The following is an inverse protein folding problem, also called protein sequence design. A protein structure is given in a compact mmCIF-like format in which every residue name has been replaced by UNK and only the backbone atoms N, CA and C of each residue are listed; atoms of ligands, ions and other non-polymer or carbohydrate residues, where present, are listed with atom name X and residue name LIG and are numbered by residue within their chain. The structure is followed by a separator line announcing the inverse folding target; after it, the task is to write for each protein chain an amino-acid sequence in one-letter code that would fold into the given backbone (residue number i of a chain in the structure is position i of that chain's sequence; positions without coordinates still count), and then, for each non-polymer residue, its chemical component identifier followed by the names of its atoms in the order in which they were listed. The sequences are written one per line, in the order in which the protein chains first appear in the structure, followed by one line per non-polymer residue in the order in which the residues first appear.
data_IF_780980203203
#
_entry.id   IF_780980203203
#
_cell.length_a   1.000
_cell.length_b   1.000
_cell.length_c   1.000
_cell.angle_alpha   90.00
_cell.angle_beta   90.00
_cell.angle_gamma   90.00
#
_symmetry.space_group_name_H-M   'P 1'
#
loop_
_entity.id
_entity.type
_entity.pdbx_description
1 polymer ?
#
# COMPACT_ATOMS: atom_id res chain seq x y z
N UNK A 1 -18.94 -3.51 -4.61
CA UNK A 1 -17.85 -3.65 -5.16
C UNK A 1 -16.50 -2.80 -4.89
N UNK A 2 -16.34 -3.11 -3.36
CA UNK A 2 -15.26 -1.96 -2.38
C UNK A 2 -14.01 -2.17 -3.06
N UNK A 3 -12.83 -1.29 -2.82
CA UNK A 3 -11.66 -1.21 -3.13
C UNK A 3 -10.71 -2.32 -3.46
N UNK A 4 -11.01 -3.22 -2.90
CA UNK A 4 -10.65 -4.98 -1.87
C UNK A 4 -10.90 -5.47 -3.96
N UNK A 5 -11.36 -5.28 -4.55
CA UNK A 5 -12.31 -6.12 -5.61
C UNK A 5 -11.13 -6.18 -6.54
N UNK A 6 -10.82 -4.48 -6.76
CA UNK A 6 -10.03 -4.02 -8.32
C UNK A 6 -8.35 -4.25 -7.63
N UNK A 7 -8.33 -4.65 -6.46
CA UNK A 7 -6.90 -4.81 -6.02
C UNK A 7 -6.96 -6.63 -6.39
N UNK A 8 -8.01 -7.61 -6.02
CA UNK A 8 -8.05 -8.79 -6.15
C UNK A 8 -7.41 -9.35 -8.06
N UNK A 9 -7.82 -8.46 -8.96
CA UNK A 9 -7.67 -8.93 -10.10
C UNK A 9 -6.82 -9.54 -10.89
N UNK A 10 -5.34 -8.78 -10.25
CA UNK A 10 -3.80 -8.92 -10.85
C UNK A 10 -3.22 -9.78 -9.84
N UNK A 11 -3.34 -11.00 -11.20
CA UNK A 11 -2.11 -11.86 -10.91
C UNK A 11 -0.68 -11.65 -11.28
N UNK A 12 0.10 -10.64 -10.62
CA UNK A 12 1.29 -10.29 -11.06
C UNK A 12 2.35 -12.33 -11.23
N UNK A 13 2.03 -12.35 -12.43
CA UNK A 13 3.09 -13.58 -12.57
C UNK A 13 4.36 -13.40 -12.52
N UNK A 14 5.46 -14.26 -11.37
CA UNK A 14 6.15 -13.73 -11.00
C UNK A 14 7.59 -13.75 -11.84
N UNK A 15 7.49 -14.36 -13.25
CA UNK A 15 8.17 -14.97 -14.41
C UNK A 15 8.57 -13.71 -15.34
N UNK A 16 8.17 -12.99 -15.64
CA UNK A 16 8.00 -12.13 -16.79
C UNK A 16 9.21 -10.72 -16.40
N UNK A 17 11.05 -10.89 -16.67
CA UNK A 17 11.73 -9.59 -16.38
C UNK A 17 11.94 -9.06 -17.79
N UNK A 18 10.69 -9.01 -18.70
CA UNK A 18 10.81 -8.36 -20.23
C UNK A 18 9.88 -7.00 -19.83
N UNK A 19 10.42 -6.02 -18.99
CA UNK A 19 10.10 -4.65 -19.24
C UNK A 19 8.54 -4.23 -18.28
N UNK A 20 9.05 -4.02 -17.07
CA UNK A 20 7.76 -3.77 -16.32
C UNK A 20 7.55 -2.24 -16.83
N UNK A 21 7.74 -1.92 -17.58
CA UNK A 21 7.17 0.13 -17.92
C UNK A 21 6.37 -0.66 -19.26
N UNK A 22 6.54 -1.54 -19.69
CA UNK A 22 5.44 -2.16 -21.03
C UNK A 22 4.62 -2.99 -20.15
N UNK A 23 4.84 -3.58 -19.55
CA UNK A 23 3.30 -4.14 -18.59
C UNK A 23 2.27 -2.94 -17.77
N UNK A 24 3.33 -1.87 -17.05
CA UNK A 24 2.46 -0.95 -17.12
C UNK A 24 1.47 -0.19 -17.75
N UNK A 25 2.35 0.25 -18.92
CA UNK A 25 1.66 0.64 -20.16
C UNK A 25 0.21 -0.14 -20.48
N UNK A 26 0.58 -1.54 -20.37
CA UNK A 26 -0.49 -2.28 -20.86
C UNK A 26 -1.89 -2.37 -19.20
N UNK A 27 -1.37 -2.44 -18.65
CA UNK A 27 -2.29 -2.35 -17.51
C UNK A 27 -2.86 -1.16 -17.21
N UNK A 28 -2.13 0.62 -17.53
CA UNK A 28 -2.79 1.45 -17.71
C UNK A 28 -4.29 1.78 -18.15
N UNK A 29 -3.74 1.30 -19.71
CA UNK A 29 -4.71 1.08 -21.01
C UNK A 29 -6.22 0.17 -20.59
N UNK A 30 -5.76 -1.19 -20.15
CA UNK A 30 -7.30 -1.90 -19.23
C UNK A 30 -7.78 -1.06 -18.46
N UNK A 31 -6.79 -0.66 -17.71
CA UNK A 31 -7.58 0.22 -16.13
C UNK A 31 -8.46 1.11 -16.64
N UNK A 32 -8.16 1.90 -17.69
CA UNK A 32 -9.01 2.82 -18.09
C UNK A 32 -10.50 3.19 -18.68
N UNK A 33 -10.78 1.10 -19.19
CA UNK A 33 -12.13 0.92 -19.30
C UNK A 33 -13.33 1.60 -18.43
N UNK A 34 -13.35 1.22 -17.30
CA UNK A 34 -14.39 2.04 -16.46
C UNK A 34 -14.87 3.27 -16.71
N UNK A 35 -13.58 3.95 -17.05
CA UNK A 35 -13.91 5.64 -17.53
C UNK A 35 -14.81 5.89 -18.32
N UNK A 36 -14.82 5.19 -19.36
CA UNK A 36 -15.57 5.32 -20.71
C UNK A 36 -16.85 5.29 -20.40
N UNK A 37 -17.50 5.34 -19.73
CA UNK A 37 -18.51 5.59 -18.93
C UNK A 37 -19.31 7.01 -18.52
N UNK A 38 -17.96 8.25 -18.85
CA UNK A 38 -18.23 9.48 -18.21
C UNK A 38 -18.17 9.85 -19.80
N UNK A 39 -19.20 10.83 -20.10
CA UNK A 39 -19.21 11.35 -21.17
C UNK A 39 -18.47 12.01 -21.27
N UNK A 40 -17.58 12.20 -22.51
CA UNK A 40 -16.66 12.85 -23.07
C UNK A 40 -15.19 12.01 -22.66
N UNK A 41 -14.92 11.48 -22.27
CA UNK A 41 -13.98 10.52 -21.76
C UNK A 41 -13.05 10.72 -22.84
N UNK A 42 -13.52 10.14 -23.87
CA UNK A 42 -12.64 10.10 -25.13
C UNK A 42 -11.52 11.28 -25.27
N UNK A 43 -11.79 12.58 -24.96
CA UNK A 43 -11.46 13.67 -24.83
C UNK A 43 -9.99 13.66 -24.07
N UNK A 44 -10.41 13.49 -22.87
CA UNK A 44 -9.36 13.35 -22.41
C UNK A 44 -8.24 12.08 -22.25
N UNK A 45 -8.53 10.83 -22.68
CA UNK A 45 -8.25 9.59 -22.36
C UNK A 45 -6.45 9.47 -22.26
N UNK A 46 -6.06 10.26 -23.51
CA UNK A 46 -4.72 10.19 -23.74
C UNK A 46 -4.05 11.02 -22.75
N UNK A 47 -4.29 12.17 -22.18
CA UNK A 47 -3.96 12.77 -21.30
C UNK A 47 -3.98 11.98 -19.70
N UNK A 48 -5.13 11.26 -19.93
CA UNK A 48 -5.07 10.59 -18.37
C UNK A 48 -4.24 9.60 -18.43
N UNK A 49 -3.83 8.69 -19.10
CA UNK A 49 -2.86 7.56 -19.61
C UNK A 49 -1.60 8.25 -19.28
N UNK A 50 -1.17 9.45 -20.47
CA UNK A 50 -0.16 10.27 -20.31
C UNK A 50 0.93 10.28 -18.35
N UNK A 51 -0.69 11.02 -17.88
CA UNK A 51 -0.07 11.44 -16.27
C UNK A 51 -0.04 10.01 -15.82
N UNK A 52 -1.16 8.81 -16.35
CA UNK A 52 -0.68 7.48 -15.18
C UNK A 52 0.74 7.01 -15.05
N UNK A 53 1.11 7.01 -16.47
CA UNK A 53 2.34 6.36 -16.99
C UNK A 53 3.80 6.89 -16.39
N UNK A 54 3.54 8.52 -15.93
CA UNK A 54 4.64 9.82 -15.95
C UNK A 54 4.51 9.49 -14.31
N UNK A 55 3.80 9.45 -13.48
CA UNK A 55 3.35 9.28 -11.96
C UNK A 55 3.65 7.96 -11.43
N UNK A 56 3.27 7.18 -12.34
CA UNK A 56 3.45 5.56 -11.63
C UNK A 56 4.59 5.14 -10.98
N UNK A 57 5.53 6.10 -11.51
CA UNK A 57 7.26 5.34 -10.85
C UNK A 57 7.32 3.80 -10.61
N UNK A 58 7.39 3.01 -11.90
CA UNK A 58 7.28 1.39 -11.74
C UNK A 58 5.90 0.92 -10.91
N UNK A 59 5.25 1.57 -10.46
CA UNK A 59 3.95 0.75 -9.62
C UNK A 59 2.85 0.76 -9.95
N UNK A 60 2.51 -0.55 -10.25
CA UNK A 60 0.96 -0.74 -10.64
C UNK A 60 0.00 -0.57 -9.58
N UNK A 61 0.40 -0.74 -7.99
CA UNK A 61 -0.50 -0.63 -7.20
C UNK A 61 -1.05 1.46 -6.89
N UNK A 62 -0.08 2.19 -7.55
CA UNK A 62 -0.52 3.50 -8.20
C UNK A 62 -0.99 3.86 -9.11
N UNK A 63 -1.45 3.16 -10.29
CA UNK A 63 -2.38 3.41 -11.39
C UNK A 63 -3.68 2.90 -10.86
N UNK A 64 -3.50 1.72 -10.25
CA UNK A 64 -4.96 1.11 -9.51
C UNK A 64 -5.98 2.11 -8.94
N UNK A 65 -4.85 2.59 -7.66
CA UNK A 65 -5.21 3.71 -6.71
C UNK A 65 -6.01 4.80 -7.53
N UNK A 66 -5.30 5.41 -8.49
CA UNK A 66 -5.54 7.16 -8.58
C UNK A 66 -7.00 6.31 -9.45
N UNK A 67 -6.96 5.23 -10.62
CA UNK A 67 -8.12 4.72 -11.88
C UNK A 67 -9.43 4.42 -10.81
N UNK A 68 -9.04 3.74 -9.32
CA UNK A 68 -10.42 3.68 -8.46
C UNK A 68 -11.26 5.32 -8.07
N UNK A 69 -9.97 6.21 -7.92
CA UNK A 69 -10.68 7.47 -7.40
C UNK A 69 -11.28 8.25 -9.00
N UNK A 70 -10.55 7.95 -9.34
CA UNK A 70 -11.09 9.06 -10.80
C UNK A 70 -12.86 7.93 -11.15
N UNK A 71 -12.95 6.55 -10.95
CA UNK A 71 -13.59 6.09 -11.67
C UNK A 71 -15.15 6.11 -10.58
N UNK A 72 -14.88 7.13 -9.68
CA UNK A 72 -16.06 7.81 -8.61
C UNK A 72 -16.65 9.04 -9.16
N UNK A 73 -15.78 9.84 -10.05
CA UNK A 73 -16.33 10.50 -10.32
C UNK A 73 -17.67 10.95 -11.24
N UNK A 74 -18.07 11.94 -12.44
CA UNK A 74 -18.83 11.95 -13.00
C UNK A 74 -18.75 13.12 -14.49
N UNK A 75 -17.92 13.73 -14.03
CA UNK A 75 -17.67 14.69 -14.95
C UNK A 75 -15.84 14.41 -15.42
N UNK A 76 -15.43 14.82 -16.55
CA UNK A 76 -13.70 15.05 -17.46
C UNK A 76 -13.32 15.99 -16.60
N UNK A 77 -13.93 17.04 -16.00
CA UNK A 77 -13.63 18.31 -15.01
C UNK A 77 -13.11 17.86 -13.64
N UNK A 78 -14.17 16.44 -13.21
CA UNK A 78 -13.64 16.07 -11.86
C UNK A 78 -12.11 15.15 -11.75
N UNK A 79 -12.40 14.57 -13.25
CA UNK A 79 -11.30 13.72 -13.42
C UNK A 79 -9.87 14.69 -13.47
N UNK A 80 -10.22 14.93 -14.48
CA UNK A 80 -8.83 15.97 -14.70
C UNK A 80 -8.53 17.29 -13.43
N UNK A 81 -8.91 16.98 -12.41
CA UNK A 81 -8.50 18.03 -10.87
C UNK A 81 -8.70 16.57 -10.12
N UNK A 82 -9.03 15.78 -10.23
CA UNK A 82 -8.80 14.68 -9.12
C UNK A 82 -7.36 13.62 -9.73
N UNK A 83 -6.74 13.76 -10.49
CA UNK A 83 -5.91 13.14 -10.76
C UNK A 83 -4.49 14.50 -10.52
N UNK A 84 -4.54 15.27 -10.51
CA UNK A 84 -3.54 16.90 -10.26
C UNK A 84 -3.94 16.60 -8.82
N UNK A 85 -4.76 16.22 -8.30
CA UNK A 85 -4.53 16.23 -6.47
C UNK A 85 -3.74 15.20 -6.35
N UNK A 86 -3.89 13.91 -6.85
CA UNK A 86 -3.11 12.80 -6.38
C UNK A 86 -1.66 13.08 -6.74
N UNK A 87 -0.76 12.98 -5.69
CA UNK A 87 0.94 13.04 -5.85
C UNK A 87 1.42 11.69 -6.56
N UNK A 88 2.63 11.97 -7.29
CA UNK A 88 2.84 10.56 -7.72
C UNK A 88 3.52 9.53 -6.82
N UNK A 89 3.72 8.90 -7.38
CA UNK A 89 4.31 7.59 -6.42
C UNK A 89 3.64 7.10 -5.70
N UNK A 90 3.84 5.56 -5.38
CA UNK A 90 3.56 4.85 -3.71
C UNK A 90 3.44 5.80 -2.70
N UNK A 91 4.10 6.59 -2.56
CA UNK A 91 4.54 7.32 -0.99
C UNK A 91 3.50 7.52 -0.38
N UNK A 92 2.26 8.67 -1.20
CA UNK A 92 1.43 9.17 -0.78
C UNK A 92 0.41 8.10 -0.71
N UNK A 93 -0.20 7.07 -1.17
CA UNK A 93 -1.06 6.09 -1.31
C UNK A 93 -1.19 5.01 0.30
N UNK A 94 0.18 4.80 0.53
CA UNK A 94 0.54 4.21 1.95
C UNK A 94 0.38 5.12 2.68
N UNK A 95 0.81 6.44 2.54
CA UNK A 95 0.31 7.61 3.72
C UNK A 95 -0.89 7.78 3.80
N UNK A 96 -1.60 7.69 2.88
CA UNK A 96 -3.15 7.81 2.87
C UNK A 96 -3.82 6.67 3.53
N UNK A 97 -3.30 5.15 3.27
CA UNK A 97 -3.67 3.98 4.36
C UNK A 97 -3.43 4.29 5.57
N UNK A 98 -2.07 4.95 6.38
CA UNK A 98 -1.49 5.03 7.71
C UNK A 98 -2.52 5.63 8.19
N UNK A 99 -3.03 7.35 7.68
CA UNK A 99 -4.17 7.82 8.21
C UNK A 99 -6.00 7.48 8.36
N UNK A 100 -5.78 6.56 7.89
CA UNK A 100 -7.31 5.53 7.64
C UNK A 100 -7.28 5.07 9.48
N UNK A 101 -5.76 4.82 9.79
CA UNK A 101 -6.07 3.84 11.44
C UNK A 101 -5.95 5.12 11.71
N UNK A 102 -6.95 4.67 12.80
CA UNK A 102 -8.30 5.10 13.79
C UNK A 102 -6.81 5.88 15.06
N UNK A 103 -6.76 6.94 15.32
CA UNK A 103 -5.26 7.49 16.28
C UNK A 103 -5.23 6.86 17.53
N UNK A 104 -5.88 6.43 17.73
CA UNK A 104 -6.08 5.23 19.31
C UNK A 104 -5.61 4.27 19.24
N UNK A 105 -5.09 3.56 17.68
CA UNK A 105 -4.49 2.00 17.45
C UNK A 105 -3.21 2.42 16.95
N UNK A 106 -2.80 3.65 16.48
CA UNK A 106 -1.59 4.44 15.76
C UNK A 106 -0.73 3.38 16.34
N UNK A 107 -0.23 3.66 17.28
CA UNK A 107 1.11 3.17 18.33
C UNK A 107 1.19 1.43 17.92
N UNK A 108 0.13 0.92 18.31
CA UNK A 108 0.35 -0.72 18.12
C UNK A 108 0.50 -0.73 16.73
N UNK A 109 -0.33 -0.25 16.23
CA UNK A 109 -0.14 -0.51 14.88
C UNK A 109 1.45 -0.44 13.94
N UNK A 110 2.11 0.74 14.37
CA UNK A 110 3.25 1.31 14.00
C UNK A 110 4.69 0.21 14.67
N UNK A 111 3.86 -0.35 15.59
CA UNK A 111 4.77 -1.54 15.95
C UNK A 111 4.62 -2.85 15.43
N UNK A 112 3.40 -3.31 14.99
CA UNK A 112 2.98 -4.12 14.18
C UNK A 112 3.54 -4.11 12.69
N UNK A 113 3.44 -3.18 12.08
CA UNK A 113 4.00 -2.93 10.86
C UNK A 113 5.52 -3.25 10.92
N UNK A 114 6.00 -2.18 12.02
CA UNK A 114 7.80 -2.49 11.95
C UNK A 114 7.58 -3.67 11.99
N UNK A 115 7.66 -4.64 13.38
CA UNK A 115 7.97 -6.20 13.28
C UNK A 115 8.06 -6.89 11.98
N UNK A 116 6.88 -6.63 11.35
CA UNK A 116 6.40 -7.29 9.70
C UNK A 116 7.51 -7.03 8.88
N UNK A 117 7.38 -5.54 8.56
CA UNK A 117 8.99 -4.83 7.74
C UNK A 117 9.88 -5.32 7.84
N UNK A 118 10.53 -5.57 9.28
CA UNK A 118 12.18 -5.59 9.59
C UNK A 118 12.36 -7.55 9.36
N UNK A 119 10.83 -8.27 9.47
CA UNK A 119 11.34 -9.66 9.71
C UNK A 119 11.86 -10.29 8.39
N UNK A 120 12.37 -11.35 8.54
CA UNK A 120 13.21 -12.20 7.21
C UNK A 120 12.07 -12.91 6.63
N UNK A 121 11.52 -13.55 7.29
CA UNK A 121 10.01 -14.26 7.06
C UNK A 121 8.42 -13.59 7.55
N UNK A 122 7.49 -14.14 6.87
CA UNK A 122 6.14 -13.76 7.66
C UNK A 122 6.48 -14.34 9.06
N UNK A 123 5.68 -13.76 9.96
CA UNK A 123 5.74 -13.80 11.36
C UNK A 123 4.12 -14.21 11.72
N UNK A 124 3.56 -15.31 12.57
CA UNK A 124 2.67 -15.99 12.67
C UNK A 124 2.08 -14.57 13.76
N UNK A 125 0.88 -15.04 13.89
CA UNK A 125 -0.29 -13.86 14.86
C UNK A 125 0.45 -14.22 16.28
N UNK A 126 1.01 -15.58 16.92
CA UNK A 126 1.58 -15.88 17.93
C UNK A 126 3.15 -14.70 18.30
N UNK A 127 3.90 -15.26 17.02
CA UNK A 127 5.09 -14.87 17.23
C UNK A 127 4.75 -13.06 17.39
N UNK A 128 4.28 -12.63 16.43
CA UNK A 128 3.50 -10.82 16.52
C UNK A 128 3.10 -10.86 18.02
N UNK A 129 2.47 -11.42 18.20
CA UNK A 129 1.86 -11.15 19.91
C UNK A 129 2.65 -10.81 21.07
N UNK A 130 3.81 -12.07 20.86
CA UNK A 130 4.83 -11.45 21.88
C UNK A 130 5.46 -10.61 21.65
N UNK A 131 6.12 -10.29 20.28
CA UNK A 131 7.20 -9.42 19.88
C UNK A 131 6.91 -7.94 20.33
N UNK A 132 5.32 -7.72 20.00
CA UNK A 132 4.37 -6.24 20.55
C UNK A 132 3.99 -6.46 21.87
N UNK A 133 4.37 -7.11 22.60
CA UNK A 133 3.80 -7.70 23.89
C UNK A 133 2.19 -7.53 24.35
N UNK A 134 1.26 -8.39 23.07
CA UNK A 134 -0.46 -8.28 23.65
C UNK A 134 -0.53 -9.70 23.49
N UNK A 135 -1.95 -9.56 23.86
CA UNK A 135 -2.50 -10.82 23.34
C UNK A 135 -2.83 -11.67 22.79
N UNK A 136 -2.57 -12.49 22.52
CA UNK A 136 -3.12 -13.73 20.94
C UNK A 136 -4.53 -13.06 20.42
N UNK A 137 -5.31 -13.73 21.35
CA UNK A 137 -7.02 -12.98 21.69
C UNK A 137 -7.34 -12.13 20.77
N UNK A 138 -6.43 -11.01 20.77
CA UNK A 138 -6.93 -9.63 20.03
C UNK A 138 -6.10 -9.43 18.58
N UNK A 139 -5.23 -10.01 18.21
CA UNK A 139 -4.18 -10.28 17.13
C UNK A 139 -4.89 -9.66 15.69
N UNK A 140 -5.28 -10.62 15.54
CA UNK A 140 -6.25 -10.94 14.45
C UNK A 140 -7.10 -9.61 14.31
N UNK A 141 -7.93 -8.99 15.52
CA UNK A 141 -8.49 -7.66 15.37
C UNK A 141 -7.54 -6.44 14.80
N UNK A 142 -6.21 -6.55 15.37
CA UNK A 142 -4.97 -5.80 15.26
C UNK A 142 -4.95 -5.87 14.01
N UNK A 143 -4.55 -6.43 13.32
CA UNK A 143 -4.30 -6.93 11.84
C UNK A 143 -5.36 -6.51 10.95
N UNK A 144 -6.33 -6.77 11.25
CA UNK A 144 -7.67 -6.37 10.79
C UNK A 144 -7.90 -4.25 10.49
N UNK A 145 -7.19 -4.05 11.66
CA UNK A 145 -7.27 -2.40 11.49
C UNK A 145 -5.80 -1.93 10.41
N UNK A 146 -5.15 -2.68 10.53
CA UNK A 146 -3.84 -2.16 9.29
C UNK A 146 -4.34 -2.67 8.00
N UNK A 147 -5.64 -3.64 7.57
CA UNK A 147 -6.10 -3.46 6.56
C UNK A 147 -6.42 -1.74 6.32
N UNK A 148 -6.14 -1.85 4.75
CA UNK A 148 -5.64 -3.01 3.41
C UNK A 148 -3.66 -2.87 3.30
N UNK A 149 -3.13 -2.77 4.26
CA UNK A 149 -1.64 -2.75 4.47
C UNK A 149 -1.22 -4.18 4.72
N UNK A 150 -2.38 -4.72 5.34
CA UNK A 150 -1.54 -6.67 5.97
C UNK A 150 -2.87 -7.31 5.13
N UNK A 151 -2.17 -8.57 5.26
CA UNK A 151 -2.97 -9.84 4.92
C UNK A 151 -2.38 -10.95 5.54
N UNK A 152 -3.91 -11.69 5.93
CA UNK A 152 -3.35 -13.07 6.85
C UNK A 152 -3.58 -13.89 5.74
N UNK A 153 -2.52 -14.86 6.27
CA UNK A 153 -2.63 -16.08 5.10
C UNK A 153 -2.44 -17.03 6.27
N UNK A 154 -3.42 -18.27 6.13
CA UNK A 154 -3.65 -18.48 7.42
C UNK A 154 -3.51 -18.20 8.63
N UNK A 155 -2.16 -18.53 9.48
CA UNK A 155 -1.73 -17.70 10.37
C UNK A 155 -0.62 -16.75 10.43
N UNK A 156 0.13 -16.83 8.98
CA UNK A 156 1.07 -15.71 8.67
C UNK A 156 0.37 -14.55 8.37
N UNK A 157 1.03 -13.52 9.29
CA UNK A 157 0.95 -11.86 8.56
C UNK A 157 1.75 -11.53 7.22
N UNK A 158 1.37 -11.08 6.72
CA UNK A 158 2.00 -10.48 5.62
C UNK A 158 1.71 -9.04 4.42
N UNK A 159 2.59 -8.34 3.98
CA UNK A 159 1.92 -6.96 3.44
C UNK A 159 1.14 -7.89 2.23
N UNK A 160 0.09 -6.85 2.33
CA UNK A 160 -0.54 -7.13 1.05
C UNK A 160 0.23 -6.51 -0.56
N UNK A 161 0.87 -5.72 -0.64
CA UNK A 161 1.69 -5.20 -1.49
C UNK A 161 3.15 -5.02 -0.57
N UNK A 162 4.03 -5.47 -1.50
CA UNK A 162 5.45 -5.19 -1.11
C UNK A 162 6.05 -3.81 -0.70
N UNK A 163 5.68 -2.80 -1.81
CA UNK A 163 5.89 -1.45 -1.83
C UNK A 163 5.33 -0.89 -0.27
N UNK A 164 4.34 -1.71 0.47
CA UNK A 164 3.75 -1.17 1.81
C UNK A 164 5.31 -1.22 2.53
N UNK A 165 6.08 -2.63 2.67
CA UNK A 165 6.98 -2.66 3.13
C UNK A 165 8.54 -1.78 2.98
N UNK A 166 8.37 -1.06 1.67
CA UNK A 166 9.64 -0.31 0.70
C UNK A 166 8.60 1.54 1.57
N UNK A 167 7.71 1.58 1.78
CA UNK A 167 7.79 2.88 2.20
C UNK A 167 7.61 3.04 3.28
N UNK A 168 7.62 2.05 4.46
CA UNK A 168 7.78 1.72 5.74
C UNK A 168 9.39 1.75 6.11
N UNK A 169 10.04 1.28 5.08
CA UNK A 169 11.50 1.22 5.39
C UNK A 169 12.68 2.12 4.63
N UNK A 170 11.81 3.25 4.52
CA UNK A 170 12.46 4.75 3.61
C UNK A 170 13.01 4.92 4.50
N UNK A 171 14.37 6.01 4.17
CA UNK A 171 15.88 6.62 4.33
C UNK A 171 14.99 7.72 4.55
N UNK A 172 13.77 8.47 3.86
CA UNK A 172 13.58 9.51 3.89
C UNK A 172 12.80 10.49 4.80
N UNK A 173 12.89 10.84 5.86
CA UNK A 173 11.65 11.30 6.89
C UNK A 173 10.80 12.17 5.93
N UNK A 174 9.72 12.04 6.67
CA UNK A 174 8.14 12.65 6.51
C UNK A 174 8.02 13.90 7.18
N UNK A 175 7.53 15.07 6.96
CA UNK A 175 6.88 16.29 7.08
C UNK A 175 5.80 16.28 8.22
N UNK A 176 4.66 15.10 7.85
CA UNK A 176 3.54 14.24 7.96
C UNK A 176 4.07 13.51 9.21
N UNK A 177 3.41 13.99 10.44
CA UNK A 177 3.71 13.24 12.16
C UNK A 177 2.85 11.99 11.97
N UNK A 178 1.99 11.59 10.86
CA UNK A 178 1.39 10.15 10.49
C UNK A 178 2.60 9.15 10.27
N UNK A 179 2.63 10.07 8.91
CA UNK A 179 3.47 8.94 8.19
C UNK A 179 5.13 8.69 8.89
N UNK A 180 5.77 9.73 9.75
CA UNK A 180 7.12 9.49 10.55
C UNK A 180 7.33 8.48 11.60
N UNK A 181 5.57 8.60 12.20
CA UNK A 181 5.54 7.63 13.27
C UNK A 181 5.55 5.82 12.44
N UNK A 182 5.14 5.90 11.56
CA UNK A 182 5.36 4.62 10.82
C UNK A 182 6.58 4.03 10.04
N UNK A 183 7.57 5.20 10.32
CA UNK A 183 8.96 5.07 9.18
C UNK A 183 9.46 4.09 10.39
N UNK A 184 10.57 3.12 9.70
CA UNK A 184 10.86 1.96 10.45
C UNK A 184 12.72 2.20 9.75
N UNK A 185 13.21 2.73 10.98
CA UNK A 185 15.39 2.67 11.03
C UNK A 185 15.45 1.36 11.02
N UNK A 186 15.42 0.17 10.12
CA UNK A 186 16.11 -0.98 9.76
C UNK A 186 17.10 -1.04 10.60
N UNK A 187 18.53 -0.03 10.50
CA UNK A 187 19.67 -0.36 11.61
C UNK A 187 19.19 -0.33 12.85
N UNK A 188 18.67 0.55 13.13
CA UNK A 188 18.34 0.31 14.86
C UNK A 188 17.14 -0.69 15.02
N UNK A 189 16.55 -0.85 14.41
CA UNK A 189 15.84 -2.28 14.72
C UNK A 189 16.37 -3.79 15.16
N UNK A 190 17.04 -4.01 14.00
CA UNK A 190 17.96 -5.05 13.81
C UNK A 190 18.71 -6.04 15.55
N UNK A 191 18.69 -4.64 16.61
CA UNK A 191 19.65 -4.54 18.23
C UNK A 191 18.31 -4.98 19.08
N UNK A 192 16.91 -4.11 19.04
CA UNK A 192 15.73 -4.79 19.61
C UNK A 192 15.42 -5.72 19.30
N UNK A 193 15.25 -6.35 17.97
CA UNK A 193 14.76 -8.12 17.37
C UNK A 193 15.56 -8.90 17.76
N UNK A 194 17.16 -8.91 17.84
CA UNK A 194 18.28 -9.53 17.93
C UNK A 194 17.74 -9.99 19.86
N UNK A 195 17.67 -8.70 20.74
CA UNK A 195 17.53 -9.24 21.54
C UNK A 195 16.19 -9.63 22.25
N UNK A 196 14.64 -9.26 21.75
CA UNK A 196 13.70 -10.15 21.60
C UNK A 196 13.86 -11.62 21.34
N UNK A 197 14.62 -12.02 20.20
CA UNK A 197 14.54 -13.17 20.32
C UNK A 197 15.48 -13.93 21.06
N UNK A 198 16.54 -13.52 21.76
CA UNK A 198 17.44 -13.87 23.26
C UNK A 198 16.46 -14.32 24.03
N UNK A 199 15.27 -13.83 24.08
CA UNK A 199 14.64 -14.14 25.20
C UNK A 199 13.93 -15.16 25.44
N UNK A 200 13.70 -16.29 24.31
CA UNK A 200 13.02 -17.34 23.79
C UNK A 200 13.93 -18.10 24.06
#
# INVERSE_FOLDING_TARGET
MGAIDVLTGIKLDPDHGENIDSDIARFTRWSLEPLQRIRGFESIHSQIEQTLLARAEGTFLWVSFVVYELSKKRTCLQVLETIQDIPPGLHPIVGRMLHQIDPKHRDISAKILEWIAIAIRPLTLRELAYAVGSGIECMADRIAICQPLLKLDDDRVLFFHQSAREYLLRDQTDEDPTAELFRVEASKCHGEAAHKYLQI
#
